data_IF_668360917388
#
_entry.id   IF_668360917388
#
_cell.length_a   1.000
_cell.length_b   1.000
_cell.length_c   1.000
_cell.angle_alpha   90.00
_cell.angle_beta   90.00
_cell.angle_gamma   90.00
#
_symmetry.space_group_name_H-M   'P 1'
#
loop_
_entity.id
_entity.type
_entity.pdbx_description
1 polymer ?
#
# COMPACT_ATOMS: atom_id res chain seq x y z
N UNK A 1 -26.20 -14.42 -16.23
CA UNK A 1 -25.07 -14.47 -17.28
C UNK A 1 -24.46 -15.80 -17.14
N UNK A 2 -24.15 -16.15 -18.58
CA UNK A 2 -23.26 -17.73 -18.75
C UNK A 2 -22.21 -17.19 -19.74
N UNK A 3 -21.12 -17.60 -18.80
CA UNK A 3 -19.80 -17.18 -19.48
C UNK A 3 -19.36 -18.03 -20.46
N UNK A 4 -20.03 -19.61 -20.97
CA UNK A 4 -20.08 -20.06 -21.98
C UNK A 4 -19.57 -19.52 -23.10
N UNK A 5 -21.21 -18.54 -23.36
CA UNK A 5 -21.44 -18.27 -24.36
C UNK A 5 -20.33 -16.57 -24.74
N UNK A 6 -19.21 -16.40 -24.09
CA UNK A 6 -18.61 -15.32 -24.13
C UNK A 6 -17.08 -15.57 -24.90
N UNK A 7 -16.91 -14.90 -25.12
CA UNK A 7 -15.32 -15.46 -26.31
C UNK A 7 -13.90 -14.67 -24.86
N UNK A 8 -14.17 -15.68 -24.30
CA UNK A 8 -13.34 -15.66 -23.06
C UNK A 8 -11.73 -15.33 -23.62
N UNK A 9 -10.47 -14.74 -23.58
CA UNK A 9 -9.50 -14.26 -23.89
C UNK A 9 -8.70 -15.49 -23.23
N UNK A 10 -7.82 -16.18 -24.41
CA UNK A 10 -7.32 -17.80 -23.74
C UNK A 10 -5.54 -16.88 -23.25
N UNK A 11 -5.69 -17.40 -21.85
CA UNK A 11 -4.22 -16.35 -21.47
C UNK A 11 -3.46 -17.76 -21.83
N UNK A 12 -2.09 -17.35 -22.45
CA UNK A 12 -0.95 -18.65 -22.87
C UNK A 12 -0.52 -18.82 -21.39
N UNK A 13 0.28 -19.95 -21.69
CA UNK A 13 1.02 -20.65 -20.55
C UNK A 13 2.20 -20.19 -20.42
N UNK A 14 3.21 -19.61 -19.74
CA UNK A 14 4.53 -19.61 -19.95
C UNK A 14 5.31 -20.47 -20.22
N UNK A 15 6.38 -20.29 -21.05
CA UNK A 15 7.44 -21.44 -21.05
C UNK A 15 8.46 -21.83 -20.57
N UNK A 16 9.10 -23.02 -20.64
CA UNK A 16 10.50 -23.02 -19.59
C UNK A 16 11.18 -22.40 -20.01
N UNK A 17 11.24 -22.07 -21.51
CA UNK A 17 12.89 -21.26 -21.81
C UNK A 17 12.61 -19.74 -21.68
N UNK A 18 10.95 -19.21 -21.59
CA UNK A 18 10.70 -17.42 -20.69
C UNK A 18 11.43 -17.62 -19.30
N UNK A 19 10.88 -18.85 -18.73
CA UNK A 19 11.38 -18.37 -17.14
C UNK A 19 12.94 -19.06 -17.22
N UNK A 20 13.63 -19.86 -18.08
CA UNK A 20 14.80 -19.54 -18.06
C UNK A 20 15.84 -18.63 -17.99
N UNK A 21 15.04 -17.94 -19.22
CA UNK A 21 15.75 -16.39 -19.89
C UNK A 21 15.64 -15.50 -18.16
N UNK A 22 14.56 -15.61 -17.48
CA UNK A 22 14.00 -14.88 -16.32
C UNK A 22 14.91 -15.20 -15.20
N UNK A 23 15.34 -16.42 -15.32
CA UNK A 23 16.48 -16.73 -14.43
C UNK A 23 17.47 -16.36 -14.63
N UNK A 24 18.16 -16.59 -15.78
CA UNK A 24 19.13 -16.51 -16.33
C UNK A 24 19.54 -14.75 -15.67
N UNK A 25 18.39 -13.72 -16.67
CA UNK A 25 18.58 -12.16 -16.01
C UNK A 25 19.03 -12.22 -14.82
N UNK A 26 17.92 -12.60 -14.09
CA UNK A 26 18.18 -12.30 -12.08
C UNK A 26 19.66 -12.39 -12.15
N UNK A 27 19.93 -13.76 -12.42
CA UNK A 27 21.42 -14.33 -12.13
C UNK A 27 22.50 -12.98 -12.35
N UNK A 28 22.23 -12.84 -13.77
CA UNK A 28 23.40 -11.46 -13.75
C UNK A 28 23.53 -9.84 -13.65
N UNK A 29 22.30 -9.84 -13.15
CA UNK A 29 22.15 -8.47 -13.09
C UNK A 29 22.61 -8.26 -11.29
N UNK A 30 23.11 -7.17 -11.27
CA UNK A 30 23.82 -6.46 -9.96
C UNK A 30 23.12 -6.22 -8.80
N UNK A 31 21.97 -5.46 -9.47
CA UNK A 31 20.62 -4.90 -8.10
C UNK A 31 19.40 -4.98 -8.86
N UNK A 32 19.16 -6.26 -8.81
CA UNK A 32 17.89 -7.03 -9.27
C UNK A 32 16.63 -6.75 -8.40
N UNK A 33 15.96 -6.21 -8.25
CA UNK A 33 14.91 -5.70 -7.79
C UNK A 33 13.12 -6.77 -8.10
N UNK A 34 12.21 -6.84 -7.23
CA UNK A 34 10.94 -7.66 -7.85
C UNK A 34 10.13 -6.78 -7.39
N UNK A 35 9.15 -6.13 -8.31
CA UNK A 35 8.35 -5.80 -7.79
C UNK A 35 6.67 -6.44 -7.79
N UNK A 36 6.20 -6.47 -6.63
CA UNK A 36 5.25 -7.65 -6.64
C UNK A 36 3.70 -6.65 -6.87
N UNK A 37 2.98 -6.97 -7.49
CA UNK A 37 1.66 -6.44 -7.45
C UNK A 37 0.67 -7.19 -7.27
N UNK A 38 -0.57 -6.79 -6.97
CA UNK A 38 -2.22 -7.37 -5.90
C UNK A 38 -2.65 -8.13 -7.70
N UNK A 39 -1.95 -8.83 -8.68
CA UNK A 39 -2.56 -9.68 -9.43
C UNK A 39 -2.06 -10.88 -8.69
N UNK A 40 -0.85 -10.95 -8.29
CA UNK A 40 -0.35 -12.48 -7.73
C UNK A 40 -1.64 -12.69 -6.63
N UNK A 41 -2.19 -11.61 -5.59
CA UNK A 41 -3.08 -11.93 -4.71
C UNK A 41 -4.46 -12.51 -5.37
N UNK A 42 -4.98 -12.29 -6.98
CA UNK A 42 -6.01 -12.33 -7.26
C UNK A 42 -6.38 -13.57 -8.28
N UNK A 43 -4.39 -14.02 -8.36
CA UNK A 43 -4.38 -15.25 -9.18
C UNK A 43 -4.16 -16.41 -8.03
N UNK A 44 -4.90 -16.07 -6.94
CA UNK A 44 -4.41 -17.22 -6.13
C UNK A 44 -3.05 -17.77 -5.74
N UNK A 45 -1.83 -16.76 -6.07
CA UNK A 45 -0.56 -17.38 -6.10
C UNK A 45 0.01 -16.46 -5.19
N UNK A 46 -0.43 -16.20 -3.56
CA UNK A 46 0.40 -15.77 -2.72
C UNK A 46 0.87 -16.72 -1.95
N UNK A 47 1.35 -17.89 -1.95
CA UNK A 47 1.62 -18.56 -0.78
C UNK A 47 3.11 -18.73 -2.28
N UNK A 48 3.31 -19.31 -3.00
CA UNK A 48 4.14 -19.57 -3.99
C UNK A 48 4.72 -18.51 -4.55
N UNK A 49 4.12 -17.52 -4.77
CA UNK A 49 4.76 -16.09 -4.86
C UNK A 49 6.36 -16.10 -3.19
N UNK A 50 5.52 -16.18 -2.10
CA UNK A 50 6.60 -16.00 -1.03
C UNK A 50 7.64 -16.92 -1.10
N UNK A 51 7.42 -18.72 -1.31
CA UNK A 51 8.57 -19.23 -1.47
C UNK A 51 9.20 -18.65 -2.70
N UNK A 52 8.83 -18.42 -4.39
CA UNK A 52 9.78 -17.89 -4.77
C UNK A 52 10.81 -16.65 -4.50
N UNK A 53 9.97 -15.88 -3.54
CA UNK A 53 10.82 -14.82 -3.71
C UNK A 53 11.80 -14.99 -2.56
N UNK A 54 11.82 -15.63 -1.34
CA UNK A 54 12.76 -16.24 -0.54
C UNK A 54 13.85 -17.12 -1.90
N UNK A 55 13.46 -17.77 -2.89
CA UNK A 55 14.53 -18.60 -3.70
C UNK A 55 15.15 -17.44 -4.43
N UNK A 56 14.78 -16.31 -5.01
CA UNK A 56 15.00 -15.45 -5.31
C UNK A 56 16.36 -14.48 -4.88
N UNK A 57 15.85 -14.82 -3.47
CA UNK A 57 17.09 -13.73 -2.81
C UNK A 57 17.25 -12.04 -2.64
N UNK A 58 16.47 -11.36 -3.52
CA UNK A 58 16.44 -10.51 -4.19
C UNK A 58 15.42 -9.11 -3.25
N UNK A 59 15.84 -8.04 -3.59
CA UNK A 59 14.83 -7.07 -2.82
C UNK A 59 13.18 -7.07 -3.29
N UNK A 60 12.44 -7.35 -2.59
CA UNK A 60 11.05 -6.63 -2.78
C UNK A 60 10.64 -5.79 -2.79
N UNK A 61 9.99 -4.88 -3.62
CA UNK A 61 9.15 -4.08 -3.51
C UNK A 61 7.68 -4.19 -3.41
N UNK A 62 6.74 -3.33 -3.16
CA UNK A 62 5.46 -3.54 -3.35
C UNK A 62 4.41 -1.82 -4.05
N UNK A 63 4.03 -2.60 -4.84
CA UNK A 63 2.29 -1.40 -5.16
C UNK A 63 1.52 -1.17 -3.73
N UNK A 64 0.65 0.05 -4.60
CA UNK A 64 -0.39 0.73 -3.30
C UNK A 64 -1.33 -0.58 -2.69
N UNK A 65 -1.62 -1.06 -3.63
CA UNK A 65 -2.63 -1.86 -3.67
C UNK A 65 -2.36 -3.47 -3.66
N UNK A 66 -0.96 -3.64 -2.76
CA UNK A 66 -0.24 -4.80 -2.73
C UNK A 66 0.76 -4.92 -1.18
N UNK A 67 0.53 -3.95 -0.80
CA UNK A 67 1.36 -3.79 0.43
C UNK A 67 1.31 -4.67 1.72
N UNK A 68 0.34 -6.15 1.36
CA UNK A 68 0.03 -7.02 2.39
C UNK A 68 0.65 -8.19 1.55
N UNK A 69 1.43 -7.94 0.72
CA UNK A 69 2.18 -9.23 0.16
C UNK A 69 3.88 -10.01 1.05
N UNK A 70 3.98 -9.11 1.87
CA UNK A 70 5.03 -8.94 2.47
C UNK A 70 5.15 -8.22 3.92
N UNK A 71 5.34 -9.12 4.75
CA UNK A 71 5.64 -8.39 6.07
C UNK A 71 6.95 -6.91 6.47
N UNK A 72 6.53 -6.22 6.93
CA UNK A 72 7.40 -5.09 6.95
C UNK A 72 8.79 -5.71 7.71
N UNK A 73 8.78 -6.75 8.59
CA UNK A 73 9.96 -7.28 9.07
C UNK A 73 10.66 -8.59 8.26
N UNK A 74 10.04 -8.60 6.69
CA UNK A 74 11.18 -10.02 6.10
C UNK A 74 12.25 -9.22 5.98
N UNK A 75 13.13 -9.94 5.76
CA UNK A 75 14.65 -9.14 5.10
C UNK A 75 14.72 -8.87 4.01
N UNK A 76 13.78 -9.61 2.90
CA UNK A 76 13.82 -8.57 1.64
C UNK A 76 12.91 -7.63 1.07
N UNK A 77 12.08 -7.18 2.42
CA UNK A 77 11.29 -6.37 1.63
C UNK A 77 12.14 -4.71 2.21
N UNK A 78 11.87 -4.11 1.30
CA UNK A 78 12.72 -3.22 1.08
C UNK A 78 11.30 -2.01 1.29
N UNK A 79 10.45 -2.11 1.12
CA UNK A 79 9.16 -0.93 0.78
C UNK A 79 8.59 -0.38 -0.24
N UNK A 80 7.64 0.17 -0.11
CA UNK A 80 6.20 0.62 -0.67
C UNK A 80 6.79 1.64 -2.12
N UNK A 81 6.92 1.31 -3.83
CA UNK A 81 6.89 2.39 -4.80
C UNK A 81 5.79 2.49 -5.36
N UNK A 82 6.35 3.84 -5.69
CA UNK A 82 5.45 4.56 -6.36
C UNK A 82 4.92 6.42 -5.75
N UNK A 83 4.20 7.13 -6.40
CA UNK A 83 4.18 8.24 -6.07
C UNK A 83 4.02 8.77 -4.92
N UNK A 84 3.20 7.93 -4.55
CA UNK A 84 2.84 7.77 -3.02
C UNK A 84 3.19 6.56 -2.31
N UNK A 85 4.14 6.28 -2.83
CA UNK A 85 5.24 5.09 -2.07
C UNK A 85 6.15 5.84 -1.02
N UNK A 86 6.94 5.07 -0.19
CA UNK A 86 8.17 5.25 0.80
C UNK A 86 9.45 5.30 -0.21
N UNK A 87 10.54 6.09 0.26
CA UNK A 87 11.71 6.43 -0.21
C UNK A 87 12.06 5.31 -0.59
N UNK A 88 12.37 4.60 0.58
CA UNK A 88 12.99 3.45 0.13
C UNK A 88 13.00 2.18 -0.97
N UNK A 89 11.68 2.16 -1.23
CA UNK A 89 10.90 1.45 -2.30
C UNK A 89 11.12 1.73 -4.01
N UNK A 90 11.26 3.30 -3.41
CA UNK A 90 11.61 4.09 -4.99
C UNK A 90 12.80 4.40 -5.01
N UNK A 91 13.87 4.17 -4.40
CA UNK A 91 15.40 4.19 -4.34
C UNK A 91 15.60 2.88 -4.87
N UNK A 92 15.07 1.26 -4.14
CA UNK A 92 15.60 0.65 -5.07
C UNK A 92 14.82 0.10 -6.26
N UNK A 93 14.15 0.58 -6.46
CA UNK A 93 13.49 0.69 -7.81
C UNK A 93 14.30 1.67 -8.93
N UNK A 94 14.78 3.18 -8.89
CA UNK A 94 15.24 3.87 -9.22
C UNK A 94 17.02 3.74 -9.87
N UNK A 95 17.33 3.05 -8.85
CA UNK A 95 18.69 2.55 -8.78
C UNK A 95 18.96 0.74 -9.35
N UNK A 96 18.24 0.70 -9.65
CA UNK A 96 17.87 -1.17 -10.20
C UNK A 96 18.13 -1.19 -11.24
N UNK A 97 19.05 -2.40 -11.88
CA UNK A 97 19.67 -2.73 -13.12
C UNK A 97 18.86 -3.60 -13.84
N UNK A 98 17.94 -4.44 -12.77
CA UNK A 98 17.12 -5.27 -13.45
C UNK A 98 15.62 -5.28 -12.68
N UNK A 99 14.66 -5.22 -13.05
CA UNK A 99 12.98 -4.90 -12.88
C UNK A 99 12.44 -5.91 -12.97
N UNK A 100 12.01 -7.10 -12.21
CA UNK A 100 10.80 -8.16 -11.91
C UNK A 100 9.85 -7.60 -12.10
N UNK A 101 8.54 -6.97 -12.38
CA UNK A 101 7.24 -6.38 -12.30
C UNK A 101 6.30 -8.02 -12.82
N UNK A 102 5.50 -8.54 -11.46
CA UNK A 102 4.43 -9.45 -11.41
C UNK A 102 3.22 -9.24 -11.07
N UNK A 103 2.57 -9.61 -12.20
CA UNK A 103 0.61 -9.05 -11.36
C UNK A 103 0.71 -7.31 -10.89
N UNK A 104 1.90 -6.54 -11.84
CA UNK A 104 1.64 -5.46 -11.25
C UNK A 104 0.74 -4.53 -12.60
N UNK A 105 0.35 -4.10 -12.70
CA UNK A 105 -0.14 -3.06 -14.25
C UNK A 105 0.45 -2.07 -14.48
N UNK A 106 1.63 -1.90 -13.38
CA UNK A 106 2.09 -0.74 -13.52
C UNK A 106 1.74 0.47 -13.49
N UNK A 107 0.29 0.94 -12.89
CA UNK A 107 -0.22 2.03 -13.33
C UNK A 107 0.39 3.79 -12.95
N UNK A 108 -0.04 4.82 -13.42
CA UNK A 108 0.63 6.15 -13.10
C UNK A 108 0.64 6.01 -11.20
N UNK A 109 -0.12 5.37 -10.73
CA UNK A 109 0.07 5.44 -9.35
C UNK A 109 1.96 4.87 -8.90
N UNK A 110 2.00 3.42 -9.49
CA UNK A 110 3.55 3.00 -9.27
C UNK A 110 4.46 3.84 -10.58
N UNK A 111 4.41 4.43 -11.63
CA UNK A 111 5.13 4.77 -12.59
C UNK A 111 5.49 6.66 -12.29
N UNK A 112 4.61 7.04 -11.40
CA UNK A 112 4.30 8.46 -11.64
C UNK A 112 3.82 9.35 -12.79
N UNK A 113 4.26 10.57 -13.32
CA UNK A 113 4.12 11.42 -14.76
C UNK A 113 5.42 11.48 -15.39
N UNK A 114 6.44 11.20 -15.07
CA UNK A 114 7.78 11.04 -16.03
C UNK A 114 7.85 9.94 -15.86
N UNK A 115 6.91 9.09 -17.33
CA UNK A 115 7.36 8.05 -17.02
C UNK A 115 8.64 7.42 -17.66
N UNK A 116 9.42 8.55 -18.48
CA UNK A 116 10.98 7.68 -18.90
C UNK A 116 12.19 7.82 -17.46
N UNK A 117 11.43 8.74 -16.91
CA UNK A 117 12.75 8.79 -15.76
C UNK A 117 12.16 7.49 -14.84
N UNK A 118 11.32 6.57 -15.06
CA UNK A 118 11.13 5.37 -14.28
C UNK A 118 11.81 4.18 -14.65
N UNK A 119 12.02 3.88 -13.53
CA UNK A 119 13.10 2.73 -13.43
C UNK A 119 14.33 2.94 -14.88
N UNK A 120 14.87 4.01 -15.09
CA UNK A 120 15.40 4.15 -16.78
C UNK A 120 16.59 3.52 -16.68
N UNK A 121 17.31 2.48 -15.76
CA UNK A 121 18.22 1.90 -16.15
C UNK A 121 18.23 0.46 -15.88
N UNK A 122 16.85 0.14 -15.49
CA UNK A 122 16.39 -1.40 -15.30
C UNK A 122 16.15 -2.17 -16.48
N UNK A 123 16.79 -3.28 -16.61
CA UNK A 123 16.27 -3.97 -17.84
C UNK A 123 14.48 -4.65 -17.09
N UNK A 124 13.87 -4.39 -17.66
CA UNK A 124 12.47 -4.71 -17.25
C UNK A 124 11.84 -6.00 -17.64
N UNK A 125 11.43 -7.09 -16.93
CA UNK A 125 10.55 -7.78 -16.97
C UNK A 125 9.27 -7.24 -16.53
N UNK A 126 8.22 -7.43 -17.03
CA UNK A 126 6.68 -7.53 -16.93
C UNK A 126 6.15 -8.53 -17.08
N UNK A 127 5.42 -9.08 -16.05
CA UNK A 127 4.06 -10.32 -16.39
C UNK A 127 3.02 -9.44 -15.79
N UNK A 128 2.05 -9.73 -16.75
CA UNK A 128 0.84 -9.29 -16.97
C UNK A 128 -0.36 -10.22 -17.45
N UNK A 129 -1.47 -10.31 -17.42
CA UNK A 129 -2.36 -11.56 -17.27
C UNK A 129 -3.12 -10.36 -18.91
N UNK A 130 -3.53 -9.23 -18.73
CA UNK A 130 -3.64 -8.51 -19.85
C UNK A 130 -2.25 -8.08 -21.08
N UNK A 131 -2.37 -8.96 -22.50
CA UNK A 131 -1.44 -8.51 -23.30
C UNK A 131 -1.33 -6.59 -23.62
N UNK A 132 -2.21 -6.41 -23.66
CA UNK A 132 -2.06 -4.46 -24.07
C UNK A 132 -1.31 -3.81 -22.71
N UNK A 133 -1.58 -4.38 -21.91
CA UNK A 133 -0.85 -3.29 -20.65
C UNK A 133 0.80 -3.78 -20.82
N UNK A 134 0.93 -5.04 -21.82
CA UNK A 134 2.49 -5.33 -21.65
C UNK A 134 3.46 -4.35 -23.09
N UNK A 135 2.13 -3.52 -23.78
CA UNK A 135 2.52 -2.91 -25.08
C UNK A 135 2.01 -1.37 -24.90
N UNK A 136 1.75 -1.00 -23.56
CA UNK A 136 1.44 0.44 -23.54
C UNK A 136 3.23 1.40 -23.59
N UNK A 137 2.80 2.37 -24.69
CA UNK A 137 3.73 3.24 -25.12
C UNK A 137 4.39 4.01 -24.01
N UNK A 138 3.84 4.26 -22.39
CA UNK A 138 4.42 5.03 -21.60
C UNK A 138 5.59 4.26 -20.79
N UNK A 139 5.64 2.63 -20.94
CA UNK A 139 7.01 2.66 -20.37
C UNK A 139 8.15 1.41 -21.30
N UNK A 140 8.85 1.42 -20.81
CA UNK A 140 10.26 0.50 -21.84
C UNK A 140 9.92 -0.82 -20.97
N UNK A 141 9.66 -1.84 -21.96
CA UNK A 141 9.50 -3.36 -21.33
C UNK A 141 10.22 -3.90 -22.33
N UNK A 142 11.75 -4.73 -22.03
CA UNK A 142 12.43 -5.21 -22.66
C UNK A 142 11.98 -6.74 -22.74
N UNK A 143 11.47 -7.31 -21.81
CA UNK A 143 10.82 -8.89 -21.68
C UNK A 143 9.28 -9.20 -21.23
N UNK A 144 8.37 -8.51 -21.80
CA UNK A 144 7.29 -8.80 -21.76
C UNK A 144 6.36 -10.23 -21.74
N UNK A 145 5.98 -10.66 -20.22
CA UNK A 145 5.51 -11.86 -20.16
C UNK A 145 4.02 -12.16 -20.38
N UNK A 146 3.34 -12.06 -20.78
CA UNK A 146 1.84 -12.31 -21.22
C UNK A 146 1.38 -13.98 -20.98
N UNK A 147 1.15 -13.73 -19.24
CA UNK A 147 0.64 -14.88 -18.79
C UNK A 147 -0.45 -14.53 -17.34
N UNK A 148 -0.88 -15.82 -16.53
CA UNK A 148 -1.45 -15.71 -15.34
C UNK A 148 -0.27 -15.72 -14.46
N UNK A 149 -0.07 -15.12 -13.36
CA UNK A 149 0.73 -14.84 -12.47
C UNK A 149 1.41 -15.86 -11.87
N UNK A 150 -0.23 -16.97 -11.11
CA UNK A 150 0.69 -17.84 -10.46
C UNK A 150 0.99 -19.13 -11.46
N UNK A 151 0.97 -18.83 -12.79
CA UNK A 151 1.33 -19.81 -13.97
C UNK A 151 2.92 -19.96 -13.82
N UNK A 152 3.29 -18.49 -14.09
CA UNK A 152 4.86 -18.02 -14.23
C UNK A 152 5.35 -18.37 -12.93
N UNK A 153 4.98 -17.73 -11.95
CA UNK A 153 5.21 -18.10 -10.11
C UNK A 153 5.44 -19.70 -9.89
N UNK A 154 4.72 -20.69 -10.18
CA UNK A 154 4.68 -22.21 -10.00
C UNK A 154 5.92 -22.54 -11.67
N UNK A 155 6.09 -22.27 -11.80
CA UNK A 155 6.96 -22.85 -12.90
C UNK A 155 8.40 -21.95 -12.82
N UNK A 156 8.18 -21.13 -12.54
CA UNK A 156 9.52 -19.97 -11.60
C UNK A 156 10.05 -20.82 -10.01
N UNK A 157 8.99 -21.64 -9.74
CA UNK A 157 9.46 -22.58 -8.56
C UNK A 157 10.02 -23.59 -8.57
N UNK A 158 9.27 -24.21 -9.97
CA UNK A 158 9.64 -25.85 -10.29
C UNK A 158 11.08 -25.05 -10.98
N UNK A 159 11.10 -24.45 -11.86
CA UNK A 159 12.92 -24.16 -12.45
C UNK A 159 14.25 -23.94 -11.59
N UNK A 160 13.31 -22.62 -10.69
CA UNK A 160 14.48 -22.84 -9.40
C UNK A 160 14.90 -24.10 -8.26
N UNK A 161 13.50 -25.05 -8.16
CA UNK A 161 13.98 -26.35 -7.07
C UNK A 161 14.88 -27.00 -8.07
N UNK A 162 14.94 -26.96 -9.34
CA UNK A 162 15.43 -28.01 -9.96
C UNK A 162 17.35 -27.47 -10.61
N UNK A 163 17.62 -26.09 -10.03
CA UNK A 163 18.55 -25.38 -10.40
C UNK A 163 19.62 -24.83 -9.20
N UNK A 164 18.69 -24.72 -8.01
CA UNK A 164 19.14 -24.57 -6.76
C UNK A 164 19.26 -25.66 -5.59
N UNK A 165 20.54 -25.69 -4.86
CA UNK A 165 20.54 -26.72 -4.29
C UNK A 165 19.48 -26.52 -2.63
N UNK A 166 19.30 -27.43 -2.09
CA UNK A 166 18.28 -26.94 -0.67
C UNK A 166 19.02 -25.87 0.21
N UNK A 167 18.12 -24.68 0.28
CA UNK A 167 18.70 -23.81 1.25
C UNK A 167 19.55 -22.91 0.50
N UNK A 168 19.51 -22.99 -1.31
CA UNK A 168 20.28 -22.16 -1.80
C UNK A 168 19.09 -20.89 -2.50
N UNK A 169 19.85 -19.80 -2.69
CA UNK A 169 18.79 -18.63 -3.14
C UNK A 169 19.93 -18.29 -4.66
N UNK A 170 19.33 -17.64 -5.28
CA UNK A 170 19.62 -17.97 -6.53
C UNK A 170 20.15 -16.47 -6.75
N UNK A 171 20.08 -15.26 -6.06
CA UNK A 171 20.88 -14.34 -6.14
C UNK A 171 21.89 -13.77 -4.60
N UNK A 172 23.33 -13.76 -5.10
CA UNK A 172 23.86 -13.95 -4.28
C UNK A 172 24.42 -12.22 -3.53
N UNK A 173 24.34 -11.03 -4.46
CA UNK A 173 24.66 -9.92 -4.09
C UNK A 173 24.43 -8.88 -2.48
N UNK A 174 25.14 -9.98 -1.40
CA UNK A 174 24.61 -9.14 -0.25
C UNK A 174 24.50 -7.40 0.07
N UNK A 175 25.75 -6.88 -0.67
CA UNK A 175 25.53 -5.54 -0.77
C UNK A 175 24.65 -4.65 -1.12
N UNK A 176 24.12 -5.28 -2.12
CA UNK A 176 22.60 -4.07 -2.64
C UNK A 176 21.53 -4.71 -1.58
N UNK A 177 21.30 -5.92 -1.17
CA UNK A 177 20.66 -6.14 -0.17
C UNK A 177 20.56 -5.47 0.95
N UNK A 178 21.65 -5.48 1.45
CA UNK A 178 22.55 -4.34 2.89
C UNK A 178 21.92 -2.59 2.74
N UNK A 179 22.27 -2.78 1.32
CA UNK A 179 21.88 -0.77 0.88
C UNK A 179 20.44 -1.14 0.73
N UNK A 180 19.68 -1.98 0.69
CA UNK A 180 18.54 -1.45 0.66
C UNK A 180 18.10 -1.81 1.58
N UNK A 181 17.99 -2.55 2.61
CA UNK A 181 17.54 -2.35 4.11
C UNK A 181 18.05 -1.11 5.41
N UNK A 182 19.09 -1.17 4.40
CA UNK A 182 19.66 0.93 5.09
C UNK A 182 19.30 1.71 4.85
N UNK A 183 18.37 2.03 3.57
CA UNK A 183 17.34 2.86 3.15
C UNK A 183 16.11 2.91 3.79
N UNK A 184 15.63 1.53 3.57
CA UNK A 184 14.35 1.36 4.88
C UNK A 184 14.77 1.62 6.10
N UNK A 185 15.65 1.56 6.76
CA UNK A 185 15.76 1.67 8.38
C UNK A 185 15.95 3.56 8.27
N UNK A 186 16.63 4.17 7.47
CA UNK A 186 16.95 5.51 7.40
C UNK A 186 16.23 6.54 7.08
N UNK A 187 15.31 6.18 6.34
CA UNK A 187 14.10 6.66 5.18
C UNK A 187 13.03 6.04 5.96
N UNK A 188 12.31 6.10 7.13
CA UNK A 188 10.94 5.95 7.69
C UNK A 188 9.95 6.45 7.51
N UNK A 189 8.94 6.73 7.00
CA UNK A 189 7.62 7.16 6.94
C UNK A 189 7.25 7.78 8.24
N UNK A 190 6.93 7.07 9.49
CA UNK A 190 6.87 7.56 10.27
C UNK A 190 8.09 7.89 10.69
N UNK A 191 8.08 8.94 11.44
CA UNK A 191 9.32 9.61 11.75
C UNK A 191 9.40 10.41 13.64
N UNK A 192 10.15 10.43 14.28
CA UNK A 192 9.88 11.17 15.43
C UNK A 192 8.97 11.96 15.67
N UNK A 193 9.08 13.15 14.45
CA UNK A 193 8.53 14.08 14.29
C UNK A 193 6.76 14.25 14.90
N UNK A 194 6.28 12.84 14.42
CA UNK A 194 5.24 12.57 14.26
C UNK A 194 4.39 12.69 15.45
N UNK A 195 5.24 12.16 16.66
CA UNK A 195 5.16 11.46 17.85
C UNK A 195 5.77 12.69 18.80
N UNK A 196 5.73 14.20 18.30
CA UNK A 196 6.17 15.21 19.31
C UNK A 196 4.63 16.08 19.29
N UNK A 197 4.18 15.84 18.23
CA UNK A 197 2.75 16.60 18.18
C UNK A 197 2.03 15.87 19.16
N UNK A 198 1.11 16.79 20.03
CA UNK A 198 0.48 16.66 21.33
C UNK A 198 -0.88 16.66 21.10
N UNK A 199 -1.36 17.91 20.92
CA UNK A 199 -2.89 17.25 20.30
C UNK A 199 -2.98 18.46 19.15
N UNK A 200 -4.02 18.21 18.45
CA UNK A 200 -4.91 16.77 18.29
C UNK A 200 -3.49 15.90 17.75
N UNK A 201 -4.30 15.02 17.97
CA UNK A 201 -3.50 13.19 17.47
C UNK A 201 -2.69 13.48 16.30
N UNK A 202 -1.31 12.80 15.90
CA UNK A 202 -0.88 12.71 14.39
C UNK A 202 -1.34 11.41 13.61
N UNK A 203 -1.80 11.77 12.56
CA UNK A 203 -2.27 10.48 11.48
C UNK A 203 -1.31 9.42 11.85
N UNK A 204 -0.67 9.61 11.03
CA UNK A 204 1.10 8.71 10.70
C UNK A 204 0.98 7.88 12.73
N UNK A 205 1.38 8.95 13.20
CA UNK A 205 1.06 8.09 14.67
C UNK A 205 0.31 7.12 15.17
N UNK A 206 -0.84 7.72 14.85
CA UNK A 206 -2.34 6.76 14.90
C UNK A 206 -1.83 5.52 14.08
N UNK A 207 -2.02 5.65 12.95
CA UNK A 207 -2.00 4.19 12.16
C UNK A 207 -1.07 3.20 12.38
N UNK A 208 0.90 3.58 12.52
CA UNK A 208 1.24 3.25 12.86
C UNK A 208 1.40 2.43 14.57
N UNK A 209 0.78 3.06 15.52
CA UNK A 209 0.56 2.56 16.47
C UNK A 209 -0.78 1.82 16.69
N UNK A 210 -1.61 1.79 15.92
CA UNK A 210 -3.12 0.63 15.74
C UNK A 210 -2.62 -0.29 14.86
N UNK A 211 -1.57 0.08 13.77
CA UNK A 211 -1.00 -1.59 13.10
C UNK A 211 -0.05 -2.80 13.54
N UNK A 212 0.52 -1.75 14.88
CA UNK A 212 1.24 -2.35 15.82
C UNK A 212 0.82 -3.26 16.72
N UNK A 213 -0.54 -2.78 17.21
CA UNK A 213 -1.22 -3.49 18.43
C UNK A 213 -2.21 -5.21 17.71
N UNK A 214 -1.84 -4.90 16.06
CA UNK A 214 -2.84 -5.22 15.38
C UNK A 214 -2.15 -7.34 15.87
N UNK A 215 -2.89 -8.17 15.56
CA UNK A 215 -2.77 -9.69 15.48
C UNK A 215 -1.92 -9.74 13.94
N UNK A 216 -1.30 -10.96 14.07
CA UNK A 216 -0.80 -11.25 12.95
C UNK A 216 -2.22 -12.16 12.29
N UNK A 217 -2.39 -12.38 10.69
CA UNK A 217 -3.19 -12.79 10.04
C UNK A 217 -4.51 -11.51 10.44
N UNK A 218 -4.45 -10.41 10.87
CA UNK A 218 -6.34 -9.64 10.94
C UNK A 218 -6.02 -8.90 9.69
N UNK A 219 -7.35 -8.48 9.54
CA UNK A 219 -7.97 -8.30 8.49
C UNK A 219 -8.09 -6.65 8.10
N UNK A 220 -7.55 -6.07 7.90
CA UNK A 220 -7.90 -4.46 7.86
C UNK A 220 -8.24 -3.96 6.57
N UNK A 221 -9.55 -2.90 6.56
CA UNK A 221 -10.23 -2.37 5.61
C UNK A 221 -10.16 -1.07 5.74
N UNK A 222 -9.53 -0.53 4.92
CA UNK A 222 -9.68 0.82 4.91
C UNK A 222 -10.39 1.97 4.07
N UNK A 223 -10.88 3.03 4.20
CA UNK A 223 -11.66 4.17 3.20
C UNK A 223 -10.51 5.04 2.88
N UNK A 224 -11.60 5.50 2.07
CA UNK A 224 -10.64 6.64 1.22
C UNK A 224 -10.15 8.11 1.77
N UNK A 225 -9.32 8.86 1.33
CA UNK A 225 -8.77 9.87 1.81
C UNK A 225 -7.44 9.77 2.87
N UNK A 226 -7.44 9.92 4.21
CA UNK A 226 -5.89 9.88 4.84
C UNK A 226 -6.06 8.21 5.37
N UNK A 227 -6.93 7.35 5.65
CA UNK A 227 -7.52 6.56 5.87
C UNK A 227 -6.55 5.61 4.77
N UNK A 228 -6.94 6.12 3.57
CA UNK A 228 -6.22 4.85 2.54
C UNK A 228 -4.47 5.27 2.09
N UNK A 229 -3.99 6.80 2.67
CA UNK A 229 -3.22 7.21 1.93
C UNK A 229 -2.40 6.98 2.98
N UNK A 230 -2.42 7.59 4.41
CA UNK A 230 -1.75 7.40 5.30
C UNK A 230 -1.54 5.83 5.78
N UNK A 231 -2.59 4.87 5.50
CA UNK A 231 -2.63 3.79 6.02
C UNK A 231 -1.57 3.10 4.66
N UNK A 232 -1.74 3.33 3.59
CA UNK A 232 -1.09 2.67 2.46
C UNK A 232 0.54 2.98 2.58
N UNK A 233 1.10 4.26 3.68
CA UNK A 233 2.72 4.70 3.83
C UNK A 233 2.99 4.24 5.03
N UNK A 234 2.30 4.47 6.26
CA UNK A 234 2.64 4.01 7.54
C UNK A 234 2.43 2.33 8.32
N UNK A 235 1.40 2.01 6.94
CA UNK A 235 0.89 0.62 8.56
C UNK A 235 2.12 -0.48 8.47
N UNK A 236 2.04 -1.00 9.00
CA UNK A 236 3.26 -1.58 9.80
C UNK A 236 2.66 -3.26 9.45
N UNK A 237 2.72 -4.11 8.16
CA UNK A 237 2.33 -5.13 8.02
C UNK A 237 2.99 -6.45 8.72
N UNK A 238 1.88 -7.68 9.28
CA UNK A 238 2.42 -8.54 10.16
C UNK A 238 2.17 -9.84 9.18
N UNK A 239 2.73 -10.81 9.20
CA UNK A 239 2.50 -12.11 8.62
C UNK A 239 1.22 -12.16 8.77
N UNK A 240 0.40 -12.89 7.23
CA UNK A 240 -0.52 -13.26 6.83
C UNK A 240 -1.92 -11.84 7.45
N UNK A 241 -1.73 -10.94 7.34
CA UNK A 241 -2.34 -10.11 7.80
C UNK A 241 -2.54 -9.77 6.07
N UNK A 242 -4.12 -8.96 5.73
CA UNK A 242 -4.91 -8.56 4.82
C UNK A 242 -4.71 -6.86 5.04
N UNK A 243 -5.06 -6.36 3.62
CA UNK A 243 -4.43 -4.82 4.31
C UNK A 243 -5.76 -4.46 2.63
N UNK A 244 -6.88 -3.96 3.01
CA UNK A 244 -7.71 -4.21 2.00
C UNK A 244 -8.59 -2.18 1.64
N UNK A 245 -7.80 -2.30 0.42
CA UNK A 245 -8.54 -0.89 -0.16
C UNK A 245 -9.00 -0.75 -1.36
N UNK A 246 -9.75 0.60 -1.87
CA UNK A 246 -10.48 0.36 -2.98
C UNK A 246 -10.05 1.82 -3.48
N UNK A 247 -8.00 1.82 -3.71
CA UNK A 247 -7.44 2.98 -4.07
C UNK A 247 -7.81 3.41 -5.33
N UNK A 248 -7.75 2.05 -6.72
CA UNK A 248 -8.06 2.66 -7.48
C UNK A 248 -8.73 3.25 -8.24
N UNK A 249 -9.97 3.47 -7.88
CA UNK A 249 -11.59 4.27 -7.72
C UNK A 249 -11.77 5.19 -7.05
N UNK A 250 -11.13 4.76 -5.40
CA UNK A 250 -11.27 5.59 -4.38
C UNK A 250 -12.65 6.14 -4.28
N UNK A 251 -13.43 4.92 -4.25
CA UNK A 251 -14.85 5.92 -3.73
C UNK A 251 -14.94 5.79 -1.86
N UNK A 252 -15.48 7.02 -1.51
CA UNK A 252 -15.99 7.12 -0.28
C UNK A 252 -16.95 6.42 0.31
N UNK A 253 -16.94 5.75 1.42
CA UNK A 253 -17.92 4.79 1.82
C UNK A 253 -17.66 3.54 1.25
N UNK A 254 -16.94 3.17 1.16
CA UNK A 254 -16.30 1.66 0.81
C UNK A 254 -15.72 0.68 1.62
N UNK A 255 -15.36 1.81 2.94
CA UNK A 255 -14.90 0.85 4.20
C UNK A 255 -16.18 0.21 4.73
N UNK A 256 -16.95 0.75 5.43
CA UNK A 256 -18.51 0.36 6.13
C UNK A 256 -18.56 -1.19 5.36
N UNK A 257 -19.10 -0.87 4.25
CA UNK A 257 -19.91 -2.36 3.22
C UNK A 257 -18.29 -3.25 3.14
N UNK A 258 -16.99 -3.22 2.71
CA UNK A 258 -16.38 -3.90 2.69
C UNK A 258 -15.96 -4.61 4.05
N UNK A 259 -16.22 -3.85 4.98
CA UNK A 259 -15.63 -4.48 6.74
C UNK A 259 -17.04 -5.70 6.69
N UNK A 260 -17.75 -5.20 6.59
CA UNK A 260 -19.04 -6.27 6.60
C UNK A 260 -18.41 -7.52 5.55
N UNK A 261 -18.23 -6.91 4.88
CA UNK A 261 -18.06 -8.21 3.53
C UNK A 261 -17.10 -9.06 3.97
N UNK A 262 -16.07 -8.35 4.83
CA UNK A 262 -15.06 -8.68 5.44
C UNK A 262 -15.03 -9.98 6.20
N UNK A 263 -15.92 -9.70 7.39
CA UNK A 263 -16.49 -10.51 8.32
C UNK A 263 -17.22 -11.37 7.63
N UNK A 264 -18.10 -11.38 7.35
CA UNK A 264 -19.01 -12.79 6.95
C UNK A 264 -17.88 -13.45 5.32
N UNK A 265 -16.98 -13.14 4.92
CA UNK A 265 -16.10 -14.45 4.32
C UNK A 265 -15.04 -14.85 5.64
N UNK A 266 -14.76 -13.72 6.37
CA UNK A 266 -13.51 -14.46 7.36
C UNK A 266 -14.29 -15.36 8.72
N UNK A 267 -15.63 -15.15 8.29
CA UNK A 267 -16.65 -16.05 9.45
C UNK A 267 -16.78 -17.66 8.82
N UNK A 268 -16.89 -16.91 7.04
CA UNK A 268 -16.67 -18.20 6.35
C UNK A 268 -15.55 -19.31 6.13
N UNK A 269 -14.02 -18.51 6.19
CA UNK A 269 -13.49 -19.23 5.88
C UNK A 269 -12.64 -19.88 7.40
N UNK A 270 -13.18 -19.33 8.80
CA UNK A 270 -12.87 -20.14 9.89
C UNK A 270 -13.58 -20.78 9.96
N UNK A 271 -14.74 -21.10 9.34
CA UNK A 271 -15.94 -22.29 9.58
C UNK A 271 -15.41 -23.58 8.64
N UNK A 272 -15.07 -23.24 7.64
CA UNK A 272 -14.35 -24.01 6.59
C UNK A 272 -12.65 -24.99 6.93
N UNK A 273 -12.04 -23.91 7.44
CA UNK A 273 -10.92 -24.34 8.02
C UNK A 273 -10.47 -24.68 9.47
N UNK A 274 -11.62 -24.15 10.75
CA UNK A 274 -11.69 -24.36 11.79
C UNK A 274 -10.42 -23.49 12.62
N UNK A 275 -10.13 -22.59 11.88
CA UNK A 275 -9.23 -20.84 12.85
C UNK A 275 -10.66 -20.51 13.16
N UNK A 276 -9.81 -19.78 14.07
CA UNK A 276 -10.58 -18.55 14.55
C UNK A 276 -10.61 -17.52 14.89
N UNK A 277 -12.17 -16.81 14.38
CA UNK A 277 -12.64 -15.85 13.86
C UNK A 277 -11.72 -14.59 14.56
N UNK A 278 -11.50 -13.77 13.56
CA UNK A 278 -10.70 -12.43 14.16
C UNK A 278 -11.77 -11.28 13.89
N UNK A 279 -11.73 -9.98 14.96
CA UNK A 279 -12.29 -9.17 14.49
C UNK A 279 -11.82 -8.71 13.38
N UNK A 280 -12.52 -7.60 12.79
CA UNK A 280 -12.31 -6.89 11.53
C UNK A 280 -11.89 -5.19 11.92
N UNK A 281 -10.84 -4.73 11.58
CA UNK A 281 -10.42 -3.28 11.58
C UNK A 281 -10.82 -2.62 10.43
N UNK A 282 -11.84 -1.09 10.76
CA UNK A 282 -12.37 -0.25 9.76
C UNK A 282 -11.68 0.52 9.70
N UNK A 283 -10.98 1.17 9.20
CA UNK A 283 -10.25 2.49 9.10
C UNK A 283 -10.99 3.71 7.97
N UNK A 284 -11.69 4.55 8.77
CA UNK A 284 -12.03 5.54 8.09
C UNK A 284 -12.11 6.71 8.40
N UNK A 285 -12.60 7.58 7.54
CA UNK A 285 -12.73 9.15 7.70
C UNK A 285 -13.97 9.64 8.13
N UNK A 286 -14.49 11.20 8.32
CA UNK A 286 -15.14 11.62 9.24
C UNK A 286 -16.37 11.83 7.45
N UNK A 287 -15.99 12.27 6.66
CA UNK A 287 -16.28 12.30 5.24
C UNK A 287 -16.97 11.28 4.82
N UNK A 288 -15.79 10.30 4.88
CA UNK A 288 -16.01 9.11 4.13
C UNK A 288 -17.35 8.02 4.39
N UNK A 289 -16.98 7.88 6.40
CA UNK A 289 -18.11 7.27 6.72
C UNK A 289 -19.55 7.87 6.65
N UNK A 290 -19.87 8.95 6.26
CA UNK A 290 -21.67 9.76 5.85
C UNK A 290 -21.92 9.13 4.52
N UNK A 291 -21.37 8.81 3.54
CA UNK A 291 -21.68 8.17 2.38
C UNK A 291 -22.77 6.63 2.02
N UNK A 292 -22.29 5.78 3.27
CA UNK A 292 -22.62 4.33 4.16
C UNK A 292 -23.57 4.61 5.15
N UNK A 293 -23.61 5.60 6.37
CA UNK A 293 -23.64 5.15 7.20
C UNK A 293 -24.77 4.39 8.21
N UNK A 294 -26.24 4.51 6.95
CA UNK A 294 -26.58 3.52 7.66
C UNK A 294 -26.28 2.13 7.82
N UNK A 295 -25.29 1.40 7.54
CA UNK A 295 -24.49 0.00 7.46
C UNK A 295 -24.21 -0.02 8.48
N UNK A 296 -24.24 1.09 9.91
CA UNK A 296 -24.04 0.95 10.93
C UNK A 296 -24.77 0.05 11.21
N UNK A 297 -26.10 0.64 11.47
CA UNK A 297 -27.53 -0.48 11.57
C UNK A 297 -26.91 -2.37 11.66
N UNK A 298 -27.01 -2.04 9.91
CA UNK A 298 -26.80 -3.39 9.97
C UNK A 298 -25.32 -4.66 11.23
N UNK A 299 -23.96 -3.44 10.97
CA UNK A 299 -22.94 -4.30 11.67
C UNK A 299 -23.71 -4.44 13.24
N UNK A 300 -24.57 -3.41 13.75
CA UNK A 300 -24.86 -3.76 14.93
C UNK A 300 -26.49 -5.00 14.88
N UNK A 301 -26.98 -5.06 14.32
CA UNK A 301 -27.99 -5.52 14.00
C UNK A 301 -27.52 -7.61 13.69
N UNK A 302 -26.45 -7.26 12.94
CA UNK A 302 -25.61 -8.99 12.76
C UNK A 302 -24.57 -9.22 14.02
N UNK A 303 -24.35 -8.44 14.67
CA UNK A 303 -23.07 -8.04 16.15
C UNK A 303 -21.80 -8.42 15.48
N UNK A 304 -21.99 -7.92 13.80
CA UNK A 304 -20.53 -7.59 13.22
C UNK A 304 -19.23 -7.55 14.58
N UNK A 305 -18.06 -7.34 14.38
CA UNK A 305 -17.26 -7.56 15.64
C UNK A 305 -15.94 -7.13 14.73
N UNK A 306 -16.42 -5.72 14.33
CA UNK A 306 -16.19 -4.85 13.65
C UNK A 306 -15.23 -3.46 14.32
N UNK A 307 -14.04 -2.93 14.71
CA UNK A 307 -13.21 -2.42 15.11
C UNK A 307 -13.52 -0.76 14.43
N UNK A 308 -14.05 0.14 14.28
CA UNK A 308 -14.23 1.13 13.46
C UNK A 308 -13.12 1.75 14.15
N UNK A 309 -11.78 2.46 13.83
CA UNK A 309 -11.28 3.68 13.99
C UNK A 309 -11.54 4.89 13.13
N UNK A 310 -12.37 5.79 13.45
CA UNK A 310 -13.06 7.04 12.74
C UNK A 310 -11.54 8.30 12.50
N UNK A 311 -10.76 8.44 11.66
CA UNK A 311 -10.08 9.53 11.45
C UNK A 311 -11.10 10.43 11.68
N UNK A 312 -11.15 11.70 12.36
CA UNK A 312 -11.85 12.83 12.41
C UNK A 312 -10.53 14.34 12.03
N UNK A 313 -10.60 14.50 10.49
CA UNK A 313 -9.79 15.68 10.59
C UNK A 313 -10.47 17.15 10.31
N UNK A 314 -11.68 17.10 10.41
CA UNK A 314 -12.87 17.69 10.20
C UNK A 314 -13.22 17.89 8.84
N UNK A 315 -13.20 16.92 8.02
CA UNK A 315 -13.21 16.88 6.39
C UNK A 315 -13.33 16.83 5.55
N UNK A 316 -12.69 16.90 4.22
CA UNK A 316 -11.94 16.54 2.91
C UNK A 316 -10.48 16.68 2.57
N UNK A 317 -10.07 16.09 3.69
CA UNK A 317 -8.96 16.39 3.90
C UNK A 317 -7.70 16.74 2.87
N UNK A 318 -8.19 15.68 1.47
CA UNK A 318 -7.10 15.75 0.53
C UNK A 318 -7.51 16.87 -0.51
N UNK A 319 -9.25 17.00 -0.56
CA UNK A 319 -9.06 18.46 -1.34
C UNK A 319 -8.58 19.23 -0.46
N UNK A 320 -8.97 19.54 0.57
CA UNK A 320 -8.29 20.73 1.50
C UNK A 320 -6.87 21.10 1.26
N UNK A 321 -5.70 19.96 0.99
CA UNK A 321 -4.40 19.92 0.51
C UNK A 321 -4.31 21.07 -0.85
N UNK A 322 -5.32 20.14 -1.65
CA UNK A 322 -5.39 20.79 -3.15
C UNK A 322 -5.59 22.08 -3.41
N UNK A 323 -6.71 22.53 -2.49
CA UNK A 323 -7.27 23.53 -2.33
C UNK A 323 -6.06 24.68 -1.80
N UNK A 324 -5.87 24.82 -0.94
CA UNK A 324 -4.52 25.21 -0.43
C UNK A 324 -3.39 25.58 -1.25
N UNK A 325 -2.88 24.46 -1.67
CA UNK A 325 -2.10 24.38 -2.62
C UNK A 325 -1.72 25.18 -3.88
N UNK A 326 -2.97 24.86 -4.76
CA UNK A 326 -3.40 25.54 -6.22
C UNK A 326 -4.67 26.96 -6.23
N UNK A 327 -5.32 26.97 -5.30
CA UNK A 327 -6.37 27.81 -5.53
C UNK A 327 -6.51 28.98 -4.23
N UNK A 328 -5.68 28.26 -3.03
CA UNK A 328 -5.91 29.62 -2.39
C UNK A 328 -7.31 29.57 -1.39
N UNK A 329 -7.41 30.64 -0.85
CA UNK A 329 -8.86 30.98 0.09
C UNK A 329 -9.34 31.44 -0.81
N UNK A 330 -11.04 32.00 -0.84
CA UNK A 330 -11.52 30.70 0.21
C UNK A 330 -11.60 29.37 -0.24
N UNK A 331 -11.62 28.34 0.89
CA UNK A 331 -11.75 27.15 0.87
C UNK A 331 -13.36 26.83 0.75
N UNK A 332 -13.72 25.76 -0.23
CA UNK A 332 -14.93 25.49 -0.63
C UNK A 332 -15.54 24.11 -0.60
N UNK A 333 -16.57 23.42 0.27
CA UNK A 333 -16.98 22.38 0.32
C UNK A 333 -16.21 21.33 1.42
N UNK A 334 -15.22 21.66 2.01
CA UNK A 334 -14.22 20.86 2.65
C UNK A 334 -14.83 20.42 3.88
N UNK A 335 -15.23 21.27 4.71
CA UNK A 335 -16.09 20.99 5.88
C UNK A 335 -15.73 22.06 6.61
N UNK A 336 -16.25 22.07 8.05
CA UNK A 336 -15.93 23.42 8.81
C UNK A 336 -15.08 24.48 9.04
N UNK A 337 -14.39 24.47 8.39
CA UNK A 337 -12.99 25.26 7.47
C UNK A 337 -13.56 25.72 6.66
N UNK A 338 -14.00 25.41 5.54
CA UNK A 338 -15.12 26.20 4.54
C UNK A 338 -16.24 27.08 4.92
N UNK A 339 -17.10 26.98 5.82
CA UNK A 339 -18.26 27.49 6.67
C UNK A 339 -19.45 27.19 5.80
N UNK A 340 -19.42 26.62 4.84
CA UNK A 340 -20.11 25.91 4.21
C UNK A 340 -20.73 23.97 4.39
N UNK A 341 -20.09 23.47 4.81
CA UNK A 341 -20.15 22.05 5.11
C UNK A 341 -19.82 21.95 6.49
N UNK A 342 -20.33 20.38 7.14
CA UNK A 342 -20.20 20.01 8.73
C UNK A 342 -20.63 18.73 8.58
N UNK A 343 -20.49 18.16 9.21
CA UNK A 343 -20.42 16.58 10.04
C UNK A 343 -20.65 16.43 11.19
N UNK A 344 -21.61 15.12 11.22
CA UNK A 344 -22.76 14.52 13.01
C UNK A 344 -21.38 14.41 13.84
N UNK A 345 -21.95 15.01 15.01
CA UNK A 345 -20.95 14.66 16.24
C UNK A 345 -20.85 12.95 16.31
N UNK A 346 -20.17 12.19 16.31
CA UNK A 346 -20.14 10.82 16.27
C UNK A 346 -20.15 10.64 17.92
N UNK A 347 -19.70 11.45 19.06
CA UNK A 347 -20.51 10.92 19.97
C UNK A 347 -21.82 10.74 20.62
N UNK A 348 -22.59 11.63 19.65
CA UNK A 348 -23.82 11.72 19.75
C UNK A 348 -24.16 10.58 18.63
N UNK A 349 -24.05 10.04 17.54
CA UNK A 349 -24.60 9.74 16.73
C UNK A 349 -24.26 7.71 17.26
N UNK A 350 -22.94 7.55 17.41
CA UNK A 350 -22.62 5.78 18.16
C UNK A 350 -23.40 5.25 19.12
N UNK A 351 -23.75 6.29 20.24
CA UNK A 351 -24.92 5.43 20.97
C UNK A 351 -25.88 5.96 20.27
N UNK A 352 -26.27 6.17 19.45
CA UNK A 352 -28.46 6.63 18.94
C UNK A 352 -28.26 5.42 18.24
N UNK A 353 -27.05 4.57 17.40
CA UNK A 353 -27.01 3.11 16.41
C UNK A 353 -26.37 2.26 17.43
N UNK A 354 -26.30 2.40 18.67
CA UNK A 354 -26.19 1.43 20.06
C UNK A 354 -24.43 0.93 19.63
N UNK A 355 -24.05 1.95 19.66
CA UNK A 355 -22.08 1.12 19.54
C UNK A 355 -21.80 1.89 20.46
N UNK A 356 -20.72 1.27 21.71
CA UNK A 356 -19.79 1.60 22.34
C UNK A 356 -18.74 2.99 21.52
N UNK A 357 -18.55 4.15 22.18
CA UNK A 357 -17.90 5.39 21.68
C UNK A 357 -16.59 5.66 22.61
N UNK A 358 -15.78 5.79 21.92
CA UNK A 358 -14.60 6.11 22.06
C UNK A 358 -13.71 7.36 21.93
N UNK A 359 -12.87 7.98 22.08
CA UNK A 359 -12.78 9.47 21.74
C UNK A 359 -11.06 9.09 22.00
N UNK A 360 -10.27 9.65 21.16
CA UNK A 360 -8.70 9.98 20.95
C UNK A 360 -8.42 11.34 20.44
N UNK A 361 -8.35 12.09 21.34
CA UNK A 361 -7.77 13.53 21.15
C UNK A 361 -6.30 13.89 21.28
N UNK A 362 -5.12 12.82 21.72
CA UNK A 362 -3.91 13.46 21.46
C UNK A 362 -2.82 12.58 21.62
N UNK A 363 -1.99 12.70 20.96
CA UNK A 363 -0.67 11.41 20.54
C UNK A 363 -0.81 10.43 22.25
N UNK A 364 -0.65 11.28 23.14
CA UNK A 364 -0.35 10.72 24.72
C UNK A 364 -1.48 9.72 24.85
N UNK A 365 -2.60 9.56 24.05
CA UNK A 365 -4.01 8.80 24.40
C UNK A 365 -3.95 8.09 23.43
N UNK A 366 -2.90 7.80 22.37
CA UNK A 366 -3.07 6.89 21.24
C UNK A 366 -3.66 5.23 21.50
N UNK A 367 -2.19 4.73 22.62
CA UNK A 367 -1.71 3.47 23.22
C UNK A 367 -3.01 2.92 23.64
N UNK A 368 -3.40 3.59 25.10
CA UNK A 368 -4.33 3.34 25.43
C UNK A 368 -5.99 3.12 25.18
N UNK A 369 -6.12 4.47 24.21
CA UNK A 369 -7.71 4.41 23.69
C UNK A 369 -7.64 3.31 22.36
N UNK A 370 -6.96 3.03 21.91
CA UNK A 370 -6.62 1.99 20.80
C UNK A 370 -6.94 0.47 21.45
N UNK A 371 -6.29 0.29 22.42
CA UNK A 371 -6.23 -1.10 23.25
C UNK A 371 -7.56 -0.93 23.85
N UNK A 372 -7.94 0.01 24.30
CA UNK A 372 -9.03 0.15 24.97
C UNK A 372 -10.64 -0.48 23.57
N UNK A 373 -10.01 -0.05 22.75
CA UNK A 373 -11.05 -0.33 21.82
C UNK A 373 -11.18 -1.90 20.81
N UNK A 374 -9.92 -2.24 20.94
CA UNK A 374 -9.52 -3.54 20.90
C UNK A 374 -10.40 -4.13 21.55
N UNK A 375 -10.12 -4.08 23.09
CA UNK A 375 -10.44 -4.98 23.96
C UNK A 375 -11.76 -5.06 24.32
N UNK A 376 -12.88 -4.21 23.51
CA UNK A 376 -14.14 -4.23 23.20
C UNK A 376 -14.41 -5.38 22.75
N UNK A 377 -15.82 -6.51 23.44
CA UNK A 377 -16.41 -7.55 22.63
C UNK A 377 -17.45 -7.00 21.66
N UNK A 378 -17.63 -7.15 20.43
CA UNK A 378 -18.08 -6.61 19.56
C UNK A 378 -17.77 -5.36 18.47
N UNK A 379 -18.74 -4.76 18.16
CA UNK A 379 -18.21 -3.57 17.03
C UNK A 379 -18.39 -2.35 18.04
N UNK A 380 -17.29 -1.07 17.73
CA UNK A 380 -17.36 -0.07 19.05
C UNK A 380 -16.61 1.03 17.45
N UNK A 381 -17.12 2.25 17.72
CA UNK A 381 -16.27 3.18 17.14
C UNK A 381 -15.45 3.66 18.13
N UNK A 382 -14.01 4.43 17.50
CA UNK A 382 -12.99 4.84 18.09
C UNK A 382 -12.76 6.03 17.19
N UNK A 383 -12.52 7.35 17.58
CA UNK A 383 -12.38 8.04 16.81
C UNK A 383 -11.83 8.82 17.47
N UNK A 384 -10.87 8.98 16.61
CA UNK A 384 -9.39 9.82 16.32
C UNK A 384 -9.01 11.10 16.05
N UNK A 385 -9.42 12.68 16.65
CA UNK A 385 -8.98 13.50 16.38
C UNK A 385 -7.71 13.69 15.77
N UNK A 386 -7.65 14.21 14.40
CA UNK A 386 -6.07 14.22 13.95
C UNK A 386 -6.00 15.80 13.31
N UNK A 387 -4.51 16.18 13.47
CA UNK A 387 -4.23 17.56 12.84
C UNK A 387 -5.16 17.59 11.45
N UNK A 388 -5.76 18.48 11.03
CA UNK A 388 -6.41 19.23 9.92
C UNK A 388 -5.15 19.25 8.60
N UNK A 389 -3.90 19.85 9.01
CA UNK A 389 -3.60 20.23 7.91
C UNK A 389 -2.01 19.46 7.94
N UNK A 390 -2.00 18.36 8.66
CA UNK A 390 -0.95 17.46 8.03
C UNK A 390 -1.13 16.81 6.77
N UNK A 391 0.19 17.50 6.17
CA UNK A 391 0.23 16.88 4.83
C UNK A 391 0.73 15.03 4.97
N UNK A 392 0.69 15.02 3.44
CA UNK A 392 0.77 13.39 3.16
C UNK A 392 1.96 13.60 2.76
N UNK A 393 2.76 12.87 3.08
CA UNK A 393 4.30 12.76 3.29
C UNK A 393 5.18 11.31 3.58
N UNK A 394 6.00 11.18 2.62
CA UNK A 394 6.54 11.69 1.34
C UNK A 394 5.68 11.45 0.10
N UNK A 395 6.04 12.01 -0.98
CA UNK A 395 4.61 11.98 -2.32
C UNK A 395 5.31 12.51 -3.16
N UNK A 396 5.17 12.00 -4.07
CA UNK A 396 5.69 12.96 -5.40
C UNK A 396 5.62 14.18 -5.76
N UNK A 397 5.93 15.27 -5.85
CA UNK A 397 5.64 16.23 -6.07
C UNK A 397 6.07 17.35 -7.20
N UNK A 398 5.67 18.58 -8.10
CA UNK A 398 6.41 19.53 -8.83
C UNK A 398 7.25 20.24 -7.84
N UNK A 399 8.48 20.60 -8.57
CA UNK A 399 9.35 21.04 -8.51
C UNK A 399 9.32 23.04 -8.82
N UNK A 400 9.31 24.14 -8.51
CA UNK A 400 9.05 25.10 -9.42
C UNK A 400 11.24 25.24 -9.71
N UNK A 401 11.10 25.63 -11.18
CA UNK A 401 12.15 26.08 -11.71
C UNK A 401 12.63 27.45 -12.03
N UNK A 402 13.66 27.64 -12.19
CA UNK A 402 13.95 29.16 -12.02
C UNK A 402 13.74 29.90 -12.97
N UNK A 403 12.81 29.27 -13.89
CA UNK A 403 11.65 30.01 -15.43
C UNK A 403 10.61 30.42 -14.90
N UNK A 404 10.13 29.49 -13.60
CA UNK A 404 8.75 29.77 -13.01
C UNK A 404 7.75 28.95 -13.99
N UNK A 405 8.41 27.86 -14.52
CA UNK A 405 7.63 26.43 -14.93
C UNK A 405 8.47 25.56 -13.69
N UNK A 406 6.84 24.32 -13.83
CA UNK A 406 6.66 23.27 -12.74
C UNK A 406 6.95 22.20 -13.26
N UNK A 407 8.38 21.59 -12.94
CA UNK A 407 8.76 19.71 -13.87
C UNK A 407 7.90 19.51 -12.43
N UNK A 408 7.29 17.71 -12.81
CA UNK A 408 7.49 17.05 -12.24
C UNK A 408 8.76 16.13 -11.38
N UNK A 409 8.84 16.20 -10.32
CA UNK A 409 10.04 15.51 -9.70
C UNK A 409 10.23 14.21 -9.74
N UNK A 410 11.06 13.21 -10.22
CA UNK A 410 11.04 11.86 -10.32
C UNK A 410 11.50 11.31 -9.13
N UNK A 411 10.94 9.52 -9.01
CA UNK A 411 10.10 9.06 -7.43
C UNK A 411 11.17 9.28 -6.26
N UNK A 412 12.53 9.25 -7.00
CA UNK A 412 13.75 9.09 -6.08
C UNK A 412 13.59 10.55 -5.57
N UNK A 413 13.01 11.28 -5.62
CA UNK A 413 12.95 12.76 -5.12
C UNK A 413 11.47 12.96 -4.36
N UNK A 414 11.18 12.34 -3.89
CA UNK A 414 9.57 12.37 -3.28
C UNK A 414 9.97 13.61 -2.21
N UNK A 415 8.39 14.83 -2.34
CA UNK A 415 8.58 15.37 -1.61
C UNK A 415 8.32 15.74 -0.11
N UNK A 416 8.69 15.79 1.11
CA UNK A 416 9.68 17.02 1.14
C UNK A 416 11.10 16.53 0.75
N UNK A 417 11.64 17.23 -0.08
CA UNK A 417 12.71 17.14 -0.95
C UNK A 417 13.85 16.89 -0.04
N UNK A 418 14.75 15.77 -0.63
CA UNK A 418 16.34 15.86 0.24
C UNK A 418 16.99 16.86 -0.06
N UNK A 419 18.03 17.63 0.50
CA UNK A 419 18.97 18.19 0.32
C UNK A 419 19.94 17.17 -1.32
N UNK A 420 20.42 17.94 -2.28
CA UNK A 420 20.97 17.48 -3.20
C UNK A 420 22.14 16.55 -3.66
N UNK A 421 23.20 16.69 -2.41
CA UNK A 421 24.26 15.91 -1.94
C UNK A 421 23.54 14.50 -1.31
N UNK A 422 22.66 14.36 -0.42
CA UNK A 422 22.31 13.32 -0.39
C UNK A 422 21.48 12.45 -1.15
N UNK A 423 20.84 13.42 -2.27
CA UNK A 423 20.16 12.53 -3.02
C UNK A 423 21.26 11.94 -3.92
N UNK A 424 22.30 12.54 -4.63
CA UNK A 424 23.27 12.30 -5.13
C UNK A 424 24.01 10.81 -4.75
N UNK A 425 24.09 11.08 -3.65
CA UNK A 425 24.74 9.96 -2.83
C UNK A 425 24.55 8.61 -2.86
N UNK A 426 22.45 8.70 -2.73
CA UNK A 426 21.60 7.55 -2.82
C UNK A 426 21.64 6.85 -4.26
N UNK A 427 21.81 8.29 -5.03
CA UNK A 427 21.45 7.84 -6.73
C UNK A 427 22.88 7.49 -7.51
N UNK A 428 24.16 7.31 -6.56
CA UNK A 428 25.32 6.73 -7.37
C UNK A 428 25.35 5.30 -7.58
N UNK A 429 24.35 4.95 -7.35
CA UNK A 429 24.20 3.18 -7.62
C UNK A 429 23.77 3.23 -9.01
N UNK A 430 22.97 3.86 -9.68
CA UNK A 430 22.64 4.10 -11.02
C UNK A 430 23.84 4.43 -11.98
N UNK A 431 24.51 5.17 -11.48
CA UNK A 431 25.52 6.18 -12.17
C UNK A 431 27.04 5.04 -12.49
N UNK A 432 27.18 3.82 -11.47
CA UNK A 432 28.42 3.17 -11.35
C UNK A 432 28.06 1.92 -12.61
N UNK A 433 28.29 2.35 -13.89
CA UNK A 433 28.53 1.44 -14.83
C UNK A 433 29.60 0.38 -14.98
#
# INVERSE_FOLDING_TARGET
FDPSKENLTVIPSVTNEQVDAIIEKIRQAKRPVLNAGNGIRIAGAFDVFRRVADKLGIPVVTGWNSIDLMEDEHLLYTGRAGNMGDRAGNFAVQNSDLLFSVGSRLSIRQVNYDWPAWAKHAFVIMNDIDAEELKKPSLHVEMPVWADAKDLLEKLESRLNEKLADGEVLFKGDEWRQVCEKWKKDYPVVQPKHYEQKSPANVYAFIKEESRRLNEGQITVVGNGSACVVGGHGYVIKKGQRFISNSAIASMGYDLPAAIGACVANKRYCKETGEKEQDIICVTGDGSIQMNLQELQTIIHHQYPIKIFLINNGGYHSIRQTQNNYFGKPLIGIGKDSGDLSFPDMAKLAPAYGFPFIRIDSNDALGEGIEKALSINGPVICEVMVDMDQKFEPKAASKPMPDGSMVSAPLEDLAPFLPEEELKSIMRWSSEE
#
